data_IF_737503461294
#
_entry.id   IF_737503461294
#
_cell.length_a   1.000
_cell.length_b   1.000
_cell.length_c   1.000
_cell.angle_alpha   90.00
_cell.angle_beta   90.00
_cell.angle_gamma   90.00
#
_symmetry.space_group_name_H-M   'P 1'
#
loop_
_entity.id
_entity.type
_entity.pdbx_description
1 polymer ?
#
# COMPACT_ATOMS: atom_id res chain seq x y z
N UNK A 1 -14.34 -11.78 -7.12
CA UNK A 1 -13.50 -10.30 -5.96
C UNK A 1 -14.58 -10.14 -5.29
N UNK A 2 -14.37 -9.35 -4.08
CA UNK A 2 -15.88 -9.06 -3.32
C UNK A 2 -15.82 -7.90 -3.65
N UNK A 3 -16.99 -7.12 -4.02
CA UNK A 3 -17.47 -5.58 -4.71
C UNK A 3 -17.05 -4.96 -3.36
N UNK A 4 -17.14 -5.14 -1.82
CA UNK A 4 -17.03 -4.19 -1.26
C UNK A 4 -15.26 -4.10 -0.62
N UNK A 5 -14.76 -5.50 -1.47
CA UNK A 5 -12.81 -5.42 -1.16
C UNK A 5 -12.52 -4.08 -2.09
N UNK A 6 -13.36 -4.36 -3.23
CA UNK A 6 -12.77 -3.86 -4.53
C UNK A 6 -13.08 -2.28 -4.57
N UNK A 7 -14.42 -1.99 -3.27
CA UNK A 7 -14.59 -0.35 -3.46
C UNK A 7 -13.66 -0.22 -2.11
N UNK A 8 -13.46 -0.44 -1.10
CA UNK A 8 -12.25 0.00 -0.07
C UNK A 8 -11.08 0.17 -1.09
N UNK A 9 -10.19 -0.64 -1.80
CA UNK A 9 -9.05 -0.72 -2.67
C UNK A 9 -9.35 0.41 -3.26
N UNK A 10 -10.29 1.20 -3.91
CA UNK A 10 -10.69 2.28 -5.03
C UNK A 10 -10.51 3.83 -4.01
N UNK A 11 -11.49 3.33 -2.99
CA UNK A 11 -11.82 4.37 -2.38
C UNK A 11 -9.71 4.98 -1.31
N UNK A 12 -9.20 4.37 -0.92
CA UNK A 12 -8.06 4.07 -0.46
C UNK A 12 -7.13 4.22 -1.47
N UNK A 13 -7.09 4.17 -2.74
CA UNK A 13 -5.92 4.70 -3.91
C UNK A 13 -6.68 6.12 -3.91
N UNK A 14 -8.01 5.95 -4.16
CA UNK A 14 -8.19 7.50 -4.63
C UNK A 14 -7.95 8.64 -3.11
N UNK A 15 -8.08 8.03 -1.93
CA UNK A 15 -7.58 8.60 -1.06
C UNK A 15 -5.73 9.49 -0.89
N UNK A 16 -4.88 8.33 -1.42
CA UNK A 16 -4.17 8.50 -2.03
C UNK A 16 -3.26 9.56 -2.85
N UNK A 17 -4.18 9.33 -4.27
CA UNK A 17 -4.41 10.47 -5.39
C UNK A 17 -4.71 12.16 -4.80
N UNK A 18 -5.83 11.79 -3.70
CA UNK A 18 -6.02 13.37 -3.00
C UNK A 18 -4.92 13.84 -2.07
N UNK A 19 -4.43 12.91 -1.38
CA UNK A 19 -3.25 13.45 -0.19
C UNK A 19 -1.95 13.58 -1.31
N UNK A 20 -2.19 12.99 -2.27
CA UNK A 20 -0.64 13.22 -3.49
C UNK A 20 -0.75 14.50 -4.02
N UNK A 21 -1.67 15.18 -4.86
CA UNK A 21 -1.85 15.69 -5.58
C UNK A 21 -2.93 17.04 -5.04
N UNK A 22 -3.21 17.32 -3.85
CA UNK A 22 -4.14 18.10 -3.36
C UNK A 22 -2.78 19.04 -2.90
N UNK A 23 -3.54 20.30 -2.82
CA UNK A 23 -3.00 21.62 -2.88
C UNK A 23 -3.21 22.15 -1.70
N UNK A 24 -4.13 22.39 -0.62
CA UNK A 24 -4.84 22.92 0.14
C UNK A 24 -5.82 21.60 1.09
N UNK A 25 -5.78 21.33 2.19
CA UNK A 25 -6.66 20.28 3.15
C UNK A 25 -7.43 21.09 4.52
N UNK A 26 -8.23 20.60 4.62
CA UNK A 26 -8.48 20.63 6.12
C UNK A 26 -7.39 20.79 6.90
N UNK A 27 -8.05 21.77 8.47
CA UNK A 27 -6.88 21.77 9.16
C UNK A 27 -6.29 20.80 10.33
N UNK A 28 -7.05 19.53 10.29
CA UNK A 28 -6.59 18.31 11.13
C UNK A 28 -5.85 17.52 9.52
N UNK A 29 -5.96 17.77 8.72
CA UNK A 29 -5.07 17.17 8.05
C UNK A 29 -3.96 17.83 7.94
N UNK A 30 -3.52 19.11 7.48
CA UNK A 30 -2.71 19.97 7.18
C UNK A 30 -1.45 19.68 8.43
N UNK A 31 -2.20 19.50 9.95
CA UNK A 31 -2.06 19.54 11.17
C UNK A 31 -0.84 18.07 11.42
N UNK A 32 -1.70 16.72 10.34
CA UNK A 32 -1.25 15.45 10.79
C UNK A 32 0.01 15.48 9.58
N UNK A 33 0.18 16.27 8.76
CA UNK A 33 1.08 16.63 7.39
C UNK A 33 2.76 16.91 8.11
N UNK A 34 2.04 17.80 9.13
CA UNK A 34 3.68 18.54 9.93
C UNK A 34 3.94 17.95 10.88
N UNK A 35 2.93 17.28 12.09
CA UNK A 35 3.24 16.24 13.00
C UNK A 35 3.87 15.49 12.32
N UNK A 36 3.64 14.18 11.47
CA UNK A 36 3.86 12.65 11.28
C UNK A 36 5.39 12.88 10.04
N UNK A 37 5.18 14.24 9.01
CA UNK A 37 6.02 14.25 7.87
C UNK A 37 5.49 13.61 6.68
N UNK A 38 6.37 14.06 5.62
CA UNK A 38 5.37 13.88 4.62
C UNK A 38 6.16 12.33 3.99
N UNK A 39 7.43 11.86 4.61
CA UNK A 39 7.62 10.95 4.40
C UNK A 39 7.74 9.63 4.90
N UNK A 40 6.82 9.38 6.09
CA UNK A 40 6.12 9.10 7.14
C UNK A 40 4.87 8.30 6.54
N UNK A 41 4.28 9.65 5.89
CA UNK A 41 3.22 9.30 5.10
C UNK A 41 2.69 8.68 3.76
N UNK A 42 4.06 9.15 3.37
CA UNK A 42 4.46 8.33 2.01
C UNK A 42 4.99 6.36 2.53
N UNK A 43 5.37 6.44 4.13
CA UNK A 43 5.78 5.02 4.34
C UNK A 43 4.38 4.52 4.53
N UNK A 44 3.54 4.56 5.33
CA UNK A 44 2.34 4.55 5.88
C UNK A 44 1.20 4.11 5.03
N UNK A 45 1.24 5.25 3.61
CA UNK A 45 0.43 5.52 2.66
C UNK A 45 0.83 4.14 1.99
N UNK A 46 2.08 4.05 1.39
CA UNK A 46 2.19 2.60 0.34
C UNK A 46 2.21 0.92 1.40
N UNK A 47 2.26 1.40 2.41
CA UNK A 47 2.46 -0.15 3.37
C UNK A 47 0.98 -0.70 3.10
N UNK A 48 0.19 0.51 3.54
CA UNK A 48 -1.37 -0.10 3.92
C UNK A 48 -1.78 -0.29 2.13
N UNK A 49 -1.31 0.22 1.01
CA UNK A 49 -1.38 0.23 -0.49
C UNK A 49 -1.42 -0.91 -0.54
N UNK A 50 0.11 -1.89 0.03
CA UNK A 50 0.21 -3.18 -0.49
C UNK A 50 -0.51 -4.18 0.19
N UNK A 51 -0.57 -4.14 1.63
CA UNK A 51 -1.65 -4.95 2.78
C UNK A 51 -3.08 -5.18 1.73
N UNK A 52 -3.40 -3.46 1.49
CA UNK A 52 -5.22 -3.91 1.10
C UNK A 52 -5.05 -4.67 -0.44
N UNK A 53 -4.26 -4.34 -1.21
CA UNK A 53 -4.24 -4.70 -2.36
C UNK A 53 -3.74 -6.15 -2.43
N UNK A 54 -2.99 -6.91 -1.97
CA UNK A 54 -2.86 -8.22 -1.35
C UNK A 54 -4.44 -8.80 -1.10
N UNK A 55 -4.51 -8.34 0.00
CA UNK A 55 -5.93 -8.57 0.62
C UNK A 55 -7.24 -8.88 -0.27
N UNK A 56 -7.23 -7.54 -1.41
CA UNK A 56 -8.24 -7.73 -1.88
C UNK A 56 -8.12 -8.72 -3.14
N UNK A 57 -6.78 -9.16 -3.81
CA UNK A 57 -6.59 -10.04 -4.86
C UNK A 57 -6.23 -11.68 -4.55
N UNK A 58 -6.32 -11.82 -2.87
CA UNK A 58 -6.25 -12.86 -2.31
C UNK A 58 -4.83 -13.51 -2.40
N UNK A 59 -4.06 -12.46 -2.49
CA UNK A 59 -2.34 -13.30 -2.75
C UNK A 59 -1.95 -14.27 -1.89
N UNK A 60 -1.79 -15.84 -2.28
CA UNK A 60 -0.90 -16.82 -1.95
C UNK A 60 0.29 -16.99 -2.88
N UNK A 61 1.24 -16.97 -1.57
CA UNK A 61 2.72 -17.25 -1.81
C UNK A 61 3.57 -15.85 -1.88
N UNK A 62 5.13 -16.08 -2.30
CA UNK A 62 5.85 -15.25 -3.14
C UNK A 62 5.40 -14.40 -4.32
N UNK A 63 5.52 -15.30 -5.29
CA UNK A 63 5.19 -14.71 -6.72
C UNK A 63 3.52 -13.98 -6.92
N UNK A 64 2.40 -14.21 -6.22
CA UNK A 64 1.48 -13.29 -6.44
C UNK A 64 1.61 -11.83 -5.33
N UNK A 65 2.41 -12.26 -4.29
CA UNK A 65 2.82 -10.74 -3.72
C UNK A 65 3.73 -10.17 -4.08
N UNK A 66 5.00 -10.11 -5.05
CA UNK A 66 5.68 -10.03 -6.12
C UNK A 66 5.29 -9.01 -7.46
N UNK A 67 3.88 -10.09 -7.94
CA UNK A 67 3.31 -9.02 -9.02
C UNK A 67 2.48 -8.06 -8.50
N UNK A 68 1.69 -8.19 -7.29
CA UNK A 68 0.85 -7.20 -6.23
C UNK A 68 1.93 -6.11 -6.32
N UNK A 69 3.17 -6.21 -5.39
CA UNK A 69 4.37 -5.28 -5.10
C UNK A 69 4.66 -4.47 -6.55
N UNK A 70 4.66 -5.29 -7.80
CA UNK A 70 5.12 -4.54 -8.80
C UNK A 70 3.91 -3.55 -9.36
N UNK A 71 2.99 -4.04 -9.11
CA UNK A 71 1.72 -3.04 -9.89
C UNK A 71 1.76 -2.05 -8.78
N UNK A 72 1.45 -2.02 -7.85
CA UNK A 72 1.39 -1.13 -6.39
C UNK A 72 2.66 0.28 -6.37
N UNK A 73 3.98 -0.37 -7.11
CA UNK A 73 5.13 0.16 -6.94
C UNK A 73 4.76 1.11 -8.36
N UNK A 74 4.27 0.47 -9.92
CA UNK A 74 3.74 1.28 -10.27
C UNK A 74 2.96 1.90 -10.44
N UNK A 75 1.98 1.82 -9.50
CA UNK A 75 1.15 3.17 -9.10
C UNK A 75 1.30 4.10 -8.24
N UNK A 76 2.46 3.68 -7.50
CA UNK A 76 3.29 5.28 -6.54
C UNK A 76 3.76 5.91 -7.59
N UNK A 77 4.82 5.04 -8.46
CA UNK A 77 5.37 6.21 -9.54
C UNK A 77 4.63 7.00 -10.53
N UNK A 78 3.51 6.74 -10.86
CA UNK A 78 2.62 7.16 -11.77
C UNK A 78 1.81 8.50 -10.82
N UNK A 79 2.15 8.28 -9.27
CA UNK A 79 1.22 9.28 -8.83
C UNK A 79 2.93 10.66 -8.44
N UNK A 80 3.89 10.02 -8.18
CA UNK A 80 5.04 10.94 -8.91
C UNK A 80 4.80 11.88 -9.52
N UNK A 81 4.49 10.71 -10.52
CA UNK A 81 5.00 11.74 -12.02
C UNK A 81 4.01 12.55 -12.17
N UNK A 82 2.76 12.38 -11.65
CA UNK A 82 1.48 13.43 -11.63
C UNK A 82 1.86 14.38 -10.63
N UNK A 83 2.71 14.30 -10.01
CA UNK A 83 3.03 15.30 -8.65
C UNK A 83 3.68 16.48 -9.55
N UNK A 84 5.13 16.08 -10.18
CA UNK A 84 5.70 16.57 -10.99
C UNK A 84 4.62 17.88 -11.63
N UNK A 85 3.89 17.72 -12.43
CA UNK A 85 2.61 18.36 -12.83
C UNK A 85 1.77 19.17 -11.61
N UNK A 86 1.88 19.20 -10.75
CA UNK A 86 1.69 20.00 -9.55
C UNK A 86 1.91 21.40 -9.22
N UNK A 87 1.91 22.94 -9.04
CA UNK A 87 2.66 24.32 -8.91
C UNK A 87 3.27 23.51 -7.47
N UNK A 88 2.79 22.80 -6.75
CA UNK A 88 3.27 22.48 -4.79
C UNK A 88 4.36 21.40 -4.66
N UNK A 89 4.27 20.80 -5.63
CA UNK A 89 5.19 19.36 -5.49
C UNK A 89 5.62 19.15 -6.40
N UNK A 90 7.24 18.44 -6.15
CA UNK A 90 8.07 18.07 -7.18
C UNK A 90 8.23 16.85 -6.79
N UNK A 91 8.83 15.80 -8.10
CA UNK A 91 9.12 14.50 -8.05
C UNK A 91 10.33 14.15 -7.33
N UNK A 92 10.25 13.35 -6.15
CA UNK A 92 10.98 12.75 -4.88
C UNK A 92 11.60 11.38 -5.58
N UNK A 93 12.57 11.36 -5.60
CA UNK A 93 13.94 9.82 -5.79
C UNK A 93 13.45 9.60 -4.09
N UNK A 94 13.43 10.27 -2.99
CA UNK A 94 13.75 10.14 -1.49
C UNK A 94 12.04 8.90 -1.24
N UNK A 95 11.08 9.74 -2.02
CA UNK A 95 9.60 9.42 -1.86
C UNK A 95 9.72 7.63 -2.64
N UNK A 96 9.54 8.45 -3.70
CA UNK A 96 10.16 7.18 -4.41
C UNK A 96 10.66 5.48 -4.19
N UNK A 97 12.05 5.76 -3.26
CA UNK A 97 12.44 5.08 -2.17
C UNK A 97 11.69 4.48 -1.05
N UNK A 98 10.85 5.12 -0.74
CA UNK A 98 10.14 5.08 0.79
C UNK A 98 9.14 4.37 0.22
N UNK A 99 8.73 4.62 -0.53
CA UNK A 99 7.33 3.68 -1.18
C UNK A 99 7.90 2.43 -1.99
N UNK A 100 9.26 2.53 -2.44
CA UNK A 100 9.25 0.71 -2.27
C UNK A 100 10.00 -0.20 -1.53
N UNK A 101 10.43 0.60 -0.32
CA UNK A 101 11.04 -0.04 1.12
C UNK A 101 9.42 -0.51 1.44
N UNK A 102 8.39 0.46 1.64
CA UNK A 102 7.25 -0.13 2.82
C UNK A 102 6.25 -0.78 1.82
N UNK A 103 6.31 -0.47 0.62
CA UNK A 103 5.56 -1.83 -0.42
C UNK A 103 6.14 -3.51 -0.55
N UNK A 104 7.65 -3.24 -0.20
CA UNK A 104 8.58 -4.30 -0.13
C UNK A 104 7.89 -4.74 1.55
N UNK A 105 8.03 -3.76 2.69
CA UNK A 105 7.77 -4.56 3.87
C UNK A 105 5.77 -5.16 4.07
N UNK A 106 4.77 -4.81 3.15
CA UNK A 106 3.38 -5.17 3.01
C UNK A 106 3.62 -6.00 2.81
N UNK A 107 4.80 -6.39 1.39
CA UNK A 107 4.52 -7.78 0.22
C UNK A 107 5.36 -9.21 1.08
N UNK A 108 6.52 -8.80 2.37
CA UNK A 108 6.77 -9.58 3.17
C UNK A 108 5.70 -9.88 4.45
N UNK A 109 4.74 -8.63 5.01
CA UNK A 109 3.92 -9.14 5.70
C UNK A 109 2.49 -10.34 5.32
N UNK A 110 2.46 -10.15 3.76
CA UNK A 110 1.09 -10.70 3.23
C UNK A 110 2.09 -12.07 2.90
N UNK A 111 3.01 -12.56 2.69
CA UNK A 111 3.83 -13.75 2.45
C UNK A 111 4.01 -14.46 4.12
N UNK A 112 4.61 -14.31 4.85
CA UNK A 112 4.84 -14.73 6.39
C UNK A 112 2.92 -15.08 6.53
N UNK A 113 2.07 -14.01 6.72
CA UNK A 113 0.78 -14.31 6.80
C UNK A 113 -0.35 -15.46 6.12
N UNK A 114 0.59 -15.53 4.49
CA UNK A 114 0.02 -17.23 3.90
C UNK A 114 0.74 -18.23 4.68
N UNK A 115 1.86 -18.11 5.05
CA UNK A 115 3.31 -18.87 5.47
C UNK A 115 2.22 -19.78 6.52
N UNK A 116 1.97 -18.69 7.53
CA UNK A 116 1.50 -18.68 8.82
C UNK A 116 0.25 -19.73 8.92
N UNK A 117 -0.54 -19.08 7.96
CA UNK A 117 -2.00 -19.78 7.50
C UNK A 117 -1.60 -21.11 7.08
N UNK A 118 -1.11 -21.03 6.54
CA UNK A 118 -0.85 -22.86 6.03
C UNK A 118 -0.09 -23.73 6.42
N UNK A 119 0.67 -22.94 7.56
CA UNK A 119 1.44 -23.91 8.90
C UNK A 119 -0.02 -24.43 9.75
N UNK A 120 -0.84 -23.37 10.30
CA UNK A 120 -2.12 -23.53 11.12
C UNK A 120 -2.99 -24.40 10.70
N UNK A 121 -3.35 -24.72 8.96
CA UNK A 121 -3.96 -25.66 8.23
C UNK A 121 -3.77 -27.11 8.04
N UNK A 122 -2.20 -27.38 8.42
CA UNK A 122 -1.51 -28.28 8.50
C UNK A 122 -1.78 -29.11 10.17
N UNK A 123 -1.86 -28.33 10.62
CA UNK A 123 -2.02 -28.41 12.20
C UNK A 123 -3.07 -29.57 12.15
N UNK A 124 -4.24 -28.42 11.96
CA UNK A 124 -5.93 -29.15 12.32
C UNK A 124 -6.15 -30.43 11.67
N UNK A 125 -5.63 -30.67 10.58
CA UNK A 125 -5.17 -31.89 9.92
C UNK A 125 -5.00 -33.22 10.39
N UNK A 126 -4.26 -32.70 11.11
CA UNK A 126 -3.63 -34.12 11.82
C UNK A 126 -4.19 -33.87 13.45
N UNK A 127 -4.79 -33.56 13.89
CA UNK A 127 -5.88 -33.22 15.10
C UNK A 127 -6.85 -34.35 15.01
N UNK A 128 -7.41 -33.35 13.43
CA UNK A 128 -9.15 -34.19 12.62
C UNK A 128 -9.00 -36.15 12.50
N UNK A 129 -7.54 -36.34 12.45
CA UNK A 129 -7.34 -37.88 11.81
C UNK A 129 -7.10 -39.05 13.09
#
# INVERSE_FOLDING_TARGET
MRFEKCLLLALYMGLLVWMSLGTRYPEPVELLFRKIGSLTLHGLGYFFLMVLFGWVVMVKGKREALLVLAVAFLYGLALEVAQAYTSTREFSWVDMLANLARLSVGALALWVFDVLRLKGQSWQRVEDQ
#
